data_IF_952576615651
#
_entry.id   IF_952576615651
#
_cell.length_a   1.000
_cell.length_b   1.000
_cell.length_c   1.000
_cell.angle_alpha   90.00
_cell.angle_beta   90.00
_cell.angle_gamma   90.00
#
_symmetry.space_group_name_H-M   'P 1'
#
loop_
_entity.id
_entity.type
_entity.pdbx_description
1 polymer ?
#
# COMPACT_ATOMS: atom_id res chain seq x y z
N UNK A 1 21.88 20.83 -0.96
CA UNK A 1 21.29 19.75 -0.80
C UNK A 1 22.60 18.61 -1.50
N UNK A 2 23.00 17.81 -0.23
CA UNK A 2 23.73 16.48 -0.82
C UNK A 2 23.37 15.63 -1.75
N UNK A 3 23.87 15.52 -3.04
CA UNK A 3 23.88 14.35 -3.87
C UNK A 3 23.60 13.24 -3.33
N UNK A 4 21.92 12.53 -3.15
CA UNK A 4 22.22 11.15 -2.72
C UNK A 4 22.71 10.33 -3.93
N UNK A 5 23.69 8.81 -3.73
CA UNK A 5 23.68 7.90 -4.41
C UNK A 5 22.89 6.92 -4.47
N UNK A 6 23.23 6.73 -6.05
CA UNK A 6 21.99 5.81 -6.69
C UNK A 6 22.96 4.26 -7.15
N UNK A 7 22.52 3.37 -6.93
CA UNK A 7 23.27 2.03 -7.41
C UNK A 7 22.47 1.58 -8.56
N UNK A 8 22.99 0.98 -9.67
CA UNK A 8 22.32 0.92 -10.90
C UNK A 8 23.13 0.03 -11.51
N UNK A 9 22.21 -1.63 -11.88
CA UNK A 9 22.54 -2.16 -12.67
C UNK A 9 21.69 -2.73 -13.74
N UNK A 10 22.08 -2.85 -15.00
CA UNK A 10 21.12 -2.99 -15.77
C UNK A 10 20.61 -4.35 -16.06
N UNK A 11 19.82 -5.08 -16.90
CA UNK A 11 19.00 -6.29 -16.93
C UNK A 11 19.68 -7.08 -18.04
N UNK A 12 21.03 -6.52 -18.71
CA UNK A 12 21.43 -7.76 -19.70
C UNK A 12 22.39 -8.58 -18.66
N UNK A 13 22.16 -10.05 -19.72
CA UNK A 13 22.94 -10.97 -18.93
C UNK A 13 23.45 -12.04 -20.22
N UNK A 14 24.90 -11.67 -19.96
CA UNK A 14 25.31 -12.98 -21.17
C UNK A 14 25.16 -14.18 -20.62
N UNK A 15 24.70 -14.65 -19.63
CA UNK A 15 24.54 -16.00 -18.88
C UNK A 15 23.94 -15.92 -17.55
N UNK A 16 23.85 -17.22 -16.93
CA UNK A 16 23.06 -17.63 -15.89
C UNK A 16 23.83 -16.78 -14.17
N UNK A 17 24.81 -16.49 -14.26
CA UNK A 17 25.82 -15.94 -13.39
C UNK A 17 25.74 -14.61 -13.43
N UNK A 18 25.10 -13.83 -14.42
CA UNK A 18 24.84 -12.07 -14.46
C UNK A 18 23.49 -11.97 -14.54
N UNK A 19 22.90 -12.81 -14.33
CA UNK A 19 21.12 -12.59 -14.26
C UNK A 19 20.97 -12.07 -12.92
N UNK A 20 19.20 -11.95 -13.10
CA UNK A 20 19.18 -10.56 -12.31
C UNK A 20 19.21 -10.60 -10.81
N UNK A 21 19.14 -11.94 -10.23
CA UNK A 21 19.31 -12.36 -9.01
C UNK A 21 20.81 -12.44 -8.67
N UNK A 22 21.47 -12.73 -9.31
CA UNK A 22 23.08 -12.59 -8.61
C UNK A 22 22.95 -10.93 -8.51
N UNK A 23 22.91 -10.41 -9.72
CA UNK A 23 22.96 -8.69 -9.57
C UNK A 23 22.15 -8.24 -8.43
N UNK A 24 21.08 -8.45 -7.63
CA UNK A 24 20.11 -8.11 -7.04
C UNK A 24 21.18 -8.35 -5.59
N UNK A 25 22.00 -9.29 -5.46
CA UNK A 25 22.80 -9.55 -4.01
C UNK A 25 24.04 -8.75 -4.60
N UNK A 26 24.71 -8.83 -5.28
CA UNK A 26 25.61 -7.51 -5.19
C UNK A 26 25.07 -6.11 -5.01
N UNK A 27 24.20 -5.61 -5.78
CA UNK A 27 23.37 -4.11 -5.12
C UNK A 27 23.40 -4.41 -3.84
N UNK A 28 22.69 -5.55 -3.43
CA UNK A 28 22.65 -5.12 -1.86
C UNK A 28 23.27 -4.93 -0.84
N UNK A 29 24.74 -5.80 -1.37
CA UNK A 29 26.20 -5.04 -1.03
C UNK A 29 26.46 -3.86 -1.17
N UNK A 30 26.82 -3.38 -2.16
CA UNK A 30 26.82 -2.23 -2.97
C UNK A 30 26.39 -1.15 -2.52
N UNK A 31 25.13 -0.99 -2.73
CA UNK A 31 24.77 0.07 -1.86
C UNK A 31 24.37 -0.10 -0.32
N UNK A 32 24.59 -1.21 0.23
CA UNK A 32 24.86 -1.14 1.83
C UNK A 32 23.69 -1.28 2.48
N UNK A 33 22.84 -2.07 1.88
CA UNK A 33 21.36 -2.02 2.24
C UNK A 33 21.79 -3.44 3.43
N UNK A 34 22.70 -4.20 3.65
CA UNK A 34 23.36 -5.06 4.75
C UNK A 34 23.44 -4.60 5.73
N UNK A 35 24.12 -3.04 5.86
CA UNK A 35 24.22 -2.09 7.04
C UNK A 35 22.77 -1.38 7.91
N UNK A 36 21.93 -1.90 6.85
CA UNK A 36 20.67 -1.78 8.11
C UNK A 36 20.38 -2.62 9.10
N UNK A 37 21.08 -3.81 9.08
CA UNK A 37 20.73 -5.14 9.70
C UNK A 37 21.41 -5.37 10.84
N UNK A 38 21.34 -5.66 11.62
CA UNK A 38 21.72 -5.96 13.09
C UNK A 38 21.32 -7.44 13.28
N UNK A 39 22.37 -8.60 13.88
CA UNK A 39 22.13 -9.55 14.35
C UNK A 39 21.07 -9.87 15.56
N UNK A 40 19.92 -10.54 14.84
CA UNK A 40 18.59 -10.67 15.63
C UNK A 40 17.87 -9.61 15.21
N UNK A 41 17.74 -9.06 14.41
CA UNK A 41 17.22 -8.19 13.64
C UNK A 41 15.51 -8.89 13.27
N UNK A 42 14.21 -8.51 13.89
CA UNK A 42 13.17 -8.65 13.18
C UNK A 42 13.43 -7.80 11.55
N UNK A 43 12.94 -8.23 10.64
CA UNK A 43 13.43 -7.50 9.60
C UNK A 43 12.08 -7.72 8.38
N UNK A 44 11.45 -6.86 8.17
CA UNK A 44 9.97 -6.35 7.17
C UNK A 44 10.67 -6.11 5.82
N UNK A 45 10.73 -7.13 5.02
CA UNK A 45 10.80 -6.91 3.65
C UNK A 45 9.29 -6.85 3.05
N UNK A 46 9.12 -5.49 2.87
CA UNK A 46 7.98 -5.11 2.36
C UNK A 46 7.73 -5.16 0.72
N UNK A 47 6.98 -5.92 0.32
CA UNK A 47 6.83 -6.21 -1.17
C UNK A 47 5.48 -5.57 -1.63
N UNK A 48 4.78 -5.54 -2.53
CA UNK A 48 3.32 -5.78 -3.29
C UNK A 48 3.17 -6.87 -3.26
N UNK A 49 2.07 -7.51 -3.23
CA UNK A 49 1.45 -9.09 -3.72
C UNK A 49 1.21 -9.50 -4.98
N UNK A 50 0.60 -8.16 -5.58
CA UNK A 50 -0.06 -8.40 -6.92
C UNK A 50 -1.40 -8.34 -6.49
N UNK A 51 -2.36 -8.78 -7.43
CA UNK A 51 -4.02 -8.87 -7.83
C UNK A 51 -4.03 -9.99 -8.63
N UNK A 52 -5.11 -11.11 -8.46
CA UNK A 52 -5.27 -12.23 -9.09
C UNK A 52 -5.10 -11.79 -10.63
N UNK A 53 -4.85 -12.70 -11.79
CA UNK A 53 -4.73 -12.45 -12.85
C UNK A 53 -3.62 -11.72 -12.89
N UNK A 54 -3.01 -10.78 -12.33
CA UNK A 54 -2.03 -9.86 -12.90
C UNK A 54 -0.44 -10.46 -12.65
N UNK A 55 0.21 -10.47 -14.29
CA UNK A 55 1.86 -10.93 -14.07
C UNK A 55 2.72 -10.05 -14.11
N UNK A 56 2.55 -9.01 -13.88
CA UNK A 56 3.32 -7.38 -13.28
C UNK A 56 3.11 -7.16 -11.93
N UNK A 57 4.46 -7.98 -11.55
CA UNK A 57 4.82 -8.09 -10.01
C UNK A 57 6.35 -8.23 -9.49
N UNK A 58 6.66 -8.72 -8.28
CA UNK A 58 7.82 -9.03 -8.38
C UNK A 58 7.91 -9.87 -8.32
N UNK A 59 8.98 -10.90 -8.76
CA UNK A 59 9.16 -12.27 -9.05
C UNK A 59 10.00 -12.87 -7.91
N UNK A 60 9.31 -14.06 -7.30
CA UNK A 60 9.62 -14.93 -6.22
C UNK A 60 11.03 -15.00 -6.01
N UNK A 61 11.58 -15.47 -6.67
CA UNK A 61 13.10 -15.40 -6.77
C UNK A 61 13.74 -14.43 -6.28
N UNK A 62 13.58 -13.38 -7.07
CA UNK A 62 14.43 -11.66 -6.26
C UNK A 62 13.97 -11.64 -5.28
N UNK A 63 13.08 -12.14 -4.66
CA UNK A 63 12.60 -11.59 -3.53
C UNK A 63 12.99 -12.61 -2.54
N UNK A 64 13.17 -13.75 -2.75
CA UNK A 64 13.49 -15.09 -1.78
C UNK A 64 15.39 -14.97 -1.79
N UNK A 65 15.83 -13.92 -3.40
CA UNK A 65 17.69 -14.07 -2.85
C UNK A 65 17.77 -12.67 -1.83
N UNK A 66 17.05 -12.16 -1.53
CA UNK A 66 16.84 -10.92 -0.71
C UNK A 66 16.64 -11.25 0.63
N UNK A 67 15.72 -12.37 1.03
CA UNK A 67 15.61 -13.20 2.44
C UNK A 67 16.22 -13.95 2.76
N UNK A 68 17.49 -14.42 1.68
CA UNK A 68 18.56 -14.99 1.91
C UNK A 68 20.06 -14.05 2.09
N UNK A 69 20.05 -12.80 1.84
CA UNK A 69 20.99 -11.68 2.33
C UNK A 69 20.93 -11.50 3.42
N UNK A 70 19.18 -11.44 3.70
CA UNK A 70 19.07 -10.86 4.91
C UNK A 70 18.91 -11.78 6.63
N UNK A 71 19.00 -13.06 5.94
CA UNK A 71 19.38 -14.10 6.65
C UNK A 71 20.77 -14.46 6.81
N UNK A 72 22.19 -14.40 5.99
CA UNK A 72 23.12 -14.10 5.97
C UNK A 72 23.66 -12.96 6.86
N UNK A 73 22.97 -11.95 6.71
CA UNK A 73 23.58 -10.83 8.08
C UNK A 73 22.96 -10.80 9.19
N UNK A 74 22.00 -12.61 9.47
CA UNK A 74 21.70 -12.49 10.98
C UNK A 74 20.20 -11.62 11.71
N UNK A 75 19.67 -11.26 10.32
CA UNK A 75 18.39 -11.26 10.46
C UNK A 75 17.48 -12.03 10.73
N UNK A 76 16.33 -11.67 11.04
CA UNK A 76 14.90 -12.34 10.63
C UNK A 76 13.82 -12.25 10.02
N UNK A 77 14.39 -12.53 8.81
CA UNK A 77 13.47 -11.98 7.67
C UNK A 77 11.88 -12.60 7.82
N UNK A 78 10.57 -11.34 7.74
CA UNK A 78 9.07 -11.75 7.28
C UNK A 78 9.19 -10.63 5.72
N UNK A 79 8.66 -11.02 4.68
CA UNK A 79 7.71 -11.03 3.79
C UNK A 79 6.63 -10.51 4.06
N UNK A 80 6.24 -9.21 3.74
CA UNK A 80 4.65 -8.44 4.24
C UNK A 80 4.01 -7.22 3.01
N UNK A 81 3.30 -7.40 2.73
CA UNK A 81 2.68 -6.29 2.44
C UNK A 81 1.13 -5.92 3.44
N UNK A 82 0.55 -5.31 3.39
CA UNK A 82 -0.75 -4.75 3.31
C UNK A 82 -2.12 -5.11 2.40
N UNK A 83 -3.20 -5.24 2.96
CA UNK A 83 -4.69 -4.97 2.47
C UNK A 83 -4.87 -3.75 1.96
N UNK A 84 -5.91 -3.91 0.80
CA UNK A 84 -6.12 -2.66 -0.18
C UNK A 84 -7.26 -2.03 0.81
N UNK A 85 -7.13 -0.54 0.32
CA UNK A 85 -8.33 0.18 0.57
C UNK A 85 -9.64 0.11 0.79
N UNK A 86 -9.91 -0.70 -0.33
CA UNK A 86 -11.79 -0.87 -0.28
C UNK A 86 -11.70 -2.16 0.38
N UNK A 87 -13.04 -2.31 1.12
CA UNK A 87 -13.56 -3.62 1.54
C UNK A 87 -14.43 -4.80 0.73
N UNK A 88 -14.18 -4.31 -0.54
CA UNK A 88 -15.01 -4.97 -1.46
C UNK A 88 -14.48 -5.70 -2.65
N UNK A 89 -15.49 -6.78 -3.36
CA UNK A 89 -14.46 -7.58 -4.37
C UNK A 89 -13.76 -6.98 -5.34
N UNK A 90 -13.40 -5.89 -5.41
CA UNK A 90 -13.01 -5.11 -6.46
C UNK A 90 -11.05 -5.29 -6.49
N UNK A 91 -10.82 -5.72 -5.55
CA UNK A 91 -9.65 -6.55 -5.35
C UNK A 91 -9.33 -7.69 -4.43
N UNK A 92 -8.42 -8.34 -4.58
CA UNK A 92 -8.17 -9.92 -4.08
C UNK A 92 -7.48 -9.56 -3.08
N UNK A 93 -7.03 -8.41 -2.22
CA UNK A 93 -6.51 -8.09 -1.24
C UNK A 93 -7.42 -7.58 -0.29
N UNK A 94 -8.47 -7.58 -0.41
CA UNK A 94 -9.31 -6.42 0.52
C UNK A 94 -9.65 -6.98 2.03
N UNK A 95 -9.25 -8.46 2.20
CA UNK A 95 -9.25 -8.82 3.69
C UNK A 95 -7.70 -9.98 4.18
N UNK A 96 -7.53 -9.94 4.90
CA UNK A 96 -6.21 -10.97 5.24
C UNK A 96 -6.08 -11.75 4.34
N UNK A 97 -6.74 -13.06 4.50
CA UNK A 97 -6.64 -14.32 4.01
C UNK A 97 -7.06 -14.05 2.47
N UNK A 98 -7.60 -13.40 2.12
CA UNK A 98 -7.14 -13.08 0.56
C UNK A 98 -6.19 -12.58 -0.24
N UNK A 99 -5.69 -11.65 0.85
CA UNK A 99 -4.01 -11.52 0.44
C UNK A 99 -3.10 -11.80 0.93
N UNK A 100 -2.89 -12.98 1.26
CA UNK A 100 -2.48 -14.26 1.90
C UNK A 100 -2.36 -15.03 0.70
N UNK A 101 -4.24 -15.38 -0.03
CA UNK A 101 -4.26 -16.37 -0.72
C UNK A 101 -3.66 -15.68 -2.12
N UNK A 102 -3.68 -14.63 -2.80
CA UNK A 102 -3.29 -13.44 -3.53
C UNK A 102 -1.47 -13.56 -4.02
N UNK A 103 -1.11 -13.77 -2.52
CA UNK A 103 0.33 -13.58 -2.29
C UNK A 103 1.07 -15.15 -2.48
N UNK A 104 0.54 -16.16 -2.37
CA UNK A 104 0.32 -17.74 -2.36
C UNK A 104 0.07 -18.21 -4.16
N UNK A 105 -0.94 -17.48 -4.69
CA UNK A 105 -0.75 -17.10 -6.14
C UNK A 105 0.21 -16.78 -6.91
N UNK A 106 0.83 -16.06 -6.64
CA UNK A 106 1.67 -14.99 -6.78
C UNK A 106 3.66 -15.89 -6.68
N UNK A 107 3.21 -16.71 -5.81
CA UNK A 107 4.58 -17.71 -5.52
C UNK A 107 5.04 -17.14 -4.15
N UNK A 108 4.76 -16.39 -3.27
CA UNK A 108 5.16 -16.01 -2.06
C UNK A 108 4.45 -16.50 -0.93
N UNK A 109 4.96 -17.82 -0.85
CA UNK A 109 4.71 -18.85 -0.07
C UNK A 109 5.57 -18.88 1.18
N UNK A 110 5.45 -19.00 2.44
CA UNK A 110 6.50 -19.62 3.42
C UNK A 110 7.98 -20.77 2.83
N UNK A 111 7.27 -21.69 2.15
CA UNK A 111 7.92 -22.38 1.78
C UNK A 111 8.93 -22.00 0.89
N UNK A 112 8.65 -21.26 -0.31
CA UNK A 112 9.14 -20.07 -1.12
C UNK A 112 10.45 -19.53 -1.17
N UNK A 113 9.80 -18.63 0.36
CA UNK A 113 10.52 -17.48 0.54
C UNK A 113 11.53 -17.73 1.79
N UNK A 114 11.23 -19.14 2.12
CA UNK A 114 12.09 -19.81 3.80
C UNK A 114 11.53 -18.87 4.65
N UNK A 115 10.89 -17.97 4.71
CA UNK A 115 10.45 -17.51 5.91
C UNK A 115 8.75 -16.76 5.98
N UNK A 116 8.33 -16.34 7.42
CA UNK A 116 6.85 -15.92 7.44
C UNK A 116 6.48 -15.18 6.34
N UNK A 117 5.13 -15.22 5.70
CA UNK A 117 4.47 -14.00 4.35
C UNK A 117 3.20 -13.67 5.42
N UNK A 118 3.25 -12.13 5.56
CA UNK A 118 2.19 -11.21 6.72
C UNK A 118 1.69 -10.64 5.95
N UNK A 119 1.03 -10.22 6.36
CA UNK A 119 -0.53 -9.30 6.14
C UNK A 119 0.05 -8.43 7.47
N UNK A 120 0.31 -7.36 6.88
CA UNK A 120 1.00 -6.99 8.30
C UNK A 120 -0.06 -5.47 8.97
N UNK A 121 -0.46 -5.26 8.56
CA UNK A 121 -2.19 -4.71 8.96
C UNK A 121 -3.29 -5.25 9.33
N UNK A 122 -2.96 -6.64 9.70
CA UNK A 122 -3.80 -7.78 9.92
C UNK A 122 -4.76 -8.52 9.07
N UNK A 123 -5.82 -8.83 9.93
CA UNK A 123 -7.56 -9.64 9.17
C UNK A 123 -8.09 -8.43 8.42
N UNK A 124 -8.70 -7.45 8.92
CA UNK A 124 -9.10 -6.51 8.59
C UNK A 124 -8.66 -5.53 8.34
N UNK A 125 -7.58 -5.52 8.14
CA UNK A 125 -6.71 -4.33 7.74
C UNK A 125 -6.51 -2.98 8.59
N UNK A 126 -6.76 -3.33 9.65
CA UNK A 126 -7.09 -2.29 10.29
C UNK A 126 -5.97 -1.77 11.99
N UNK A 127 -5.06 -3.09 11.71
CA UNK A 127 -4.07 -3.08 13.08
C UNK A 127 -2.70 -2.30 12.45
N UNK A 128 -2.55 -1.31 13.19
CA UNK A 128 -2.03 -0.21 13.16
C UNK A 128 -1.32 0.29 13.98
N UNK A 129 -0.23 1.38 14.25
CA UNK A 129 0.29 2.21 14.90
C UNK A 129 0.13 3.87 14.36
N UNK A 130 -0.51 4.42 15.16
CA UNK A 130 -0.45 5.61 14.73
C UNK A 130 0.61 6.58 15.19
N UNK A 131 1.37 7.07 13.88
CA UNK A 131 2.83 8.17 14.33
C UNK A 131 2.46 9.51 13.88
N UNK A 132 2.97 10.45 14.65
CA UNK A 132 2.75 11.75 14.27
C UNK A 132 3.78 12.35 12.59
N UNK A 133 3.72 13.08 11.82
CA UNK A 133 4.59 13.37 10.97
C UNK A 133 4.42 14.69 11.23
N UNK A 134 5.16 15.48 11.86
CA UNK A 134 5.18 16.89 12.14
C UNK A 134 5.67 18.20 10.86
N UNK A 135 6.85 16.89 10.31
CA UNK A 135 6.92 17.98 8.89
C UNK A 135 6.41 17.53 7.65
N UNK A 136 5.04 16.88 8.04
CA UNK A 136 4.04 16.32 7.07
C UNK A 136 3.68 17.78 6.20
N UNK A 137 3.56 17.91 4.57
CA UNK A 137 2.97 19.15 4.46
C UNK A 137 1.37 19.11 4.29
N UNK A 138 0.96 17.34 4.28
CA UNK A 138 -0.44 17.35 4.34
C UNK A 138 -0.88 16.91 5.86
N UNK A 139 -0.33 15.32 5.58
CA UNK A 139 -0.59 14.71 6.62
C UNK A 139 0.18 14.90 7.84
N UNK A 140 -0.67 14.90 8.65
CA UNK A 140 0.38 15.56 10.30
C UNK A 140 0.36 13.92 11.29
N UNK A 141 -0.07 13.24 10.42
CA UNK A 141 -0.22 11.51 11.17
C UNK A 141 0.01 10.32 10.09
N UNK A 142 0.42 9.55 10.61
CA UNK A 142 0.04 8.35 9.39
C UNK A 142 -0.02 6.86 10.38
N UNK A 143 -0.59 6.19 10.00
CA UNK A 143 -1.31 5.00 10.30
C UNK A 143 -0.22 3.63 9.79
N UNK A 144 0.47 3.62 10.38
CA UNK A 144 1.48 2.52 10.33
C UNK A 144 1.11 1.10 10.73
N UNK A 145 0.70 0.37 9.09
CA UNK A 145 0.40 -1.34 9.48
C UNK A 145 1.58 -1.94 10.46
N UNK A 146 1.11 -2.73 12.09
CA UNK A 146 1.30 -2.72 13.09
C UNK A 146 3.14 -3.76 13.22
N UNK A 147 2.71 -4.85 12.28
CA UNK A 147 3.45 -5.93 12.12
C UNK A 147 5.41 -4.64 10.73
N UNK A 148 4.59 -3.83 10.08
CA UNK A 148 5.82 -3.00 9.89
C UNK A 148 6.44 -2.28 11.25
N UNK A 149 5.60 -1.05 11.55
CA UNK A 149 5.96 -0.41 12.77
C UNK A 149 7.07 -1.18 13.63
N UNK A 150 6.55 -2.08 14.29
CA UNK A 150 7.47 -3.19 15.18
C UNK A 150 8.44 -3.65 14.70
N UNK A 151 8.57 -4.00 13.11
CA UNK A 151 9.58 -4.23 12.68
C UNK A 151 11.09 -3.68 13.49
N UNK A 152 12.42 -4.32 13.69
CA UNK A 152 13.82 -3.28 13.67
C UNK A 152 13.95 -2.42 12.46
N UNK A 153 14.22 -3.28 11.24
CA UNK A 153 14.49 -2.80 10.04
C UNK A 153 13.70 -3.16 8.92
N UNK A 154 14.14 -2.90 8.02
CA UNK A 154 13.14 -3.10 6.86
C UNK A 154 13.70 -2.67 5.85
N UNK A 155 13.57 -3.83 4.73
CA UNK A 155 13.93 -3.84 3.21
C UNK A 155 12.69 -3.31 2.40
N UNK A 156 12.54 -2.53 1.80
CA UNK A 156 11.67 -1.93 0.65
C UNK A 156 12.10 -2.42 -0.29
N UNK A 157 11.11 -3.65 -0.87
CA UNK A 157 11.19 -4.07 -2.19
C UNK A 157 10.11 -3.71 -2.89
N UNK A 158 10.63 -2.50 -4.51
CA UNK A 158 9.84 -2.42 -5.43
C UNK A 158 9.58 -2.53 -6.45
N UNK A 159 8.59 -2.94 -7.04
CA UNK A 159 7.98 -2.60 -8.68
C UNK A 159 8.07 -1.41 -8.97
N UNK A 160 9.25 -0.98 -9.84
CA UNK A 160 9.38 0.44 -10.48
C UNK A 160 8.44 0.40 -11.79
N UNK A 161 7.14 0.93 -11.62
CA UNK A 161 6.52 1.21 -12.74
C UNK A 161 5.33 2.29 -12.78
N UNK A 162 4.92 2.71 -14.13
CA UNK A 162 3.78 3.59 -14.32
C UNK A 162 2.93 3.24 -13.28
N UNK A 163 1.83 4.92 -12.82
CA UNK A 163 0.63 4.60 -11.62
C UNK A 163 -0.31 5.38 -12.34
N UNK A 164 -1.62 5.21 -12.38
CA UNK A 164 -2.48 5.93 -12.66
C UNK A 164 -2.61 7.39 -11.67
N UNK A 165 -2.42 6.96 -10.22
CA UNK A 165 -2.68 8.79 -9.31
C UNK A 165 -1.62 8.97 -9.03
N UNK A 166 -0.56 7.73 -8.68
CA UNK A 166 0.95 8.27 -8.38
C UNK A 166 1.87 8.58 -8.97
N UNK A 167 1.40 8.39 -10.33
CA UNK A 167 2.42 8.96 -11.84
C UNK A 167 3.13 8.01 -11.61
N UNK A 168 4.03 7.58 -10.70
CA UNK A 168 4.92 6.45 -10.41
C UNK A 168 4.62 5.52 -8.88
N UNK A 169 5.06 4.36 -9.53
CA UNK A 169 5.04 3.42 -8.16
C UNK A 169 6.61 2.59 -8.29
N UNK A 170 7.11 3.16 -7.45
CA UNK A 170 7.94 2.81 -6.60
C UNK A 170 8.13 3.11 -5.08
N UNK A 171 9.49 2.71 -4.56
CA UNK A 171 9.69 2.84 -3.18
C UNK A 171 9.06 3.86 -2.21
N UNK A 172 8.76 5.16 -2.43
CA UNK A 172 8.01 6.25 -1.80
C UNK A 172 5.95 5.35 -2.28
N UNK A 173 6.26 5.14 -2.71
CA UNK A 173 4.71 4.31 -2.95
C UNK A 173 4.79 2.84 -2.71
N UNK A 174 5.61 2.30 -2.31
CA UNK A 174 5.32 0.62 -2.31
C UNK A 174 5.36 0.69 -0.72
N UNK A 175 5.73 1.87 0.38
CA UNK A 175 5.94 2.12 1.62
C UNK A 175 4.79 2.91 2.15
N UNK A 176 4.27 4.50 1.63
CA UNK A 176 3.36 5.19 1.25
C UNK A 176 2.20 4.78 1.56
N UNK A 177 1.77 4.32 0.53
CA UNK A 177 0.30 3.20 0.78
C UNK A 177 0.26 1.82 0.82
N UNK A 178 1.38 1.33 0.67
CA UNK A 178 1.75 0.19 1.06
C UNK A 178 2.50 -0.50 2.56
N UNK A 179 2.48 0.72 3.41
CA UNK A 179 3.17 0.24 4.82
C UNK A 179 2.13 0.70 5.55
N UNK A 180 0.94 1.58 4.90
CA UNK A 180 -0.45 1.81 5.85
C UNK A 180 -1.14 0.69 5.79
N UNK A 181 -2.27 0.84 7.03
CA UNK A 181 -3.64 0.36 7.05
C UNK A 181 -4.51 0.80 6.17
N UNK A 182 -5.79 0.40 6.37
CA UNK A 182 -7.02 1.25 5.58
C UNK A 182 -7.12 2.23 5.82
N UNK A 183 -7.34 2.49 7.30
CA UNK A 183 -7.12 3.88 7.68
C UNK A 183 -5.91 4.98 7.38
N UNK A 184 -4.74 4.77 7.59
CA UNK A 184 -3.80 5.85 6.74
C UNK A 184 -3.63 5.91 5.30
N UNK A 185 -4.00 4.53 4.33
CA UNK A 185 -4.56 4.58 2.87
C UNK A 185 -5.51 5.83 2.87
N UNK A 186 -6.65 5.64 3.59
CA UNK A 186 -7.80 6.36 3.78
C UNK A 186 -7.28 8.06 3.99
N UNK A 187 -6.81 8.40 4.79
CA UNK A 187 -6.36 9.37 5.12
C UNK A 187 -5.46 9.96 4.09
N UNK A 188 -4.83 9.35 3.47
CA UNK A 188 -3.81 9.76 2.48
C UNK A 188 -5.14 10.39 1.27
N UNK A 189 -6.14 9.31 0.63
CA UNK A 189 -6.96 9.77 -0.18
C UNK A 189 -7.53 10.85 0.45
N UNK A 190 -8.03 11.19 1.38
CA UNK A 190 -8.62 12.07 1.63
C UNK A 190 -7.99 13.53 1.55
N UNK A 191 -6.71 13.31 1.93
CA UNK A 191 -5.79 14.73 2.34
C UNK A 191 -6.56 16.40 1.39
N UNK A 192 -6.76 15.59 0.07
CA UNK A 192 -7.43 16.92 -0.57
C UNK A 192 -8.32 17.31 -0.38
N UNK A 193 -8.94 17.10 0.95
CA UNK A 193 -10.56 17.77 0.72
C UNK A 193 -10.29 18.49 2.68
N UNK A 194 -9.12 18.75 3.18
CA UNK A 194 -8.83 19.33 4.57
C UNK A 194 -9.13 17.76 5.37
N UNK A 195 -9.93 18.16 6.29
CA UNK A 195 -9.69 17.65 7.88
C UNK A 195 -10.62 16.45 7.17
N UNK A 196 -10.46 15.19 8.05
CA UNK A 196 -11.48 13.87 8.09
C UNK A 196 -13.38 14.59 8.23
N UNK A 197 -13.11 15.72 9.22
CA UNK A 197 -14.06 16.22 9.66
C UNK A 197 -14.48 16.91 8.64
N UNK A 198 -14.40 17.55 8.04
CA UNK A 198 -14.91 18.52 6.66
C UNK A 198 -15.62 17.26 5.49
N UNK A 199 -15.30 16.51 5.92
CA UNK A 199 -15.65 15.38 4.97
C UNK A 199 -16.91 14.41 5.25
N UNK A 200 -17.17 14.89 6.58
CA UNK A 200 -18.98 14.56 7.28
C UNK A 200 -20.20 14.86 6.55
N UNK A 201 -19.86 15.59 5.84
CA UNK A 201 -21.43 15.60 4.45
C UNK A 201 -21.57 14.62 3.77
N UNK A 202 -21.52 14.02 2.95
CA UNK A 202 -21.62 13.26 1.89
C UNK A 202 -20.32 12.56 0.72
N UNK A 203 -20.48 11.36 0.43
CA UNK A 203 -19.23 10.69 0.00
C UNK A 203 -19.00 11.56 -1.75
N UNK A 204 -20.49 11.06 -2.07
CA UNK A 204 -20.50 12.21 -3.34
C UNK A 204 -20.07 13.79 -3.69
N UNK A 205 -19.42 14.08 -4.42
CA UNK A 205 -18.71 15.17 -4.81
C UNK A 205 -19.71 16.39 -5.81
N UNK A 206 -20.28 14.91 -6.16
CA UNK A 206 -21.34 15.75 -7.23
C UNK A 206 -22.97 14.84 -7.25
N UNK A 207 -23.53 15.27 -5.87
CA UNK A 207 -24.90 14.38 -5.42
C UNK A 207 -25.85 14.49 -6.48
N UNK A 208 -25.83 15.58 -7.40
CA UNK A 208 -26.81 15.96 -8.79
C UNK A 208 -26.64 15.35 -9.65
N UNK A 209 -25.24 14.42 -9.87
CA UNK A 209 -25.19 13.89 -11.14
C UNK A 209 -25.32 12.18 -10.22
N UNK A 210 -26.17 11.74 -9.50
CA UNK A 210 -26.11 10.72 -9.12
C UNK A 210 -27.68 10.44 -9.38
N UNK A 211 -28.25 9.53 -10.34
CA UNK A 211 -29.36 8.97 -10.64
C UNK A 211 -30.05 8.28 -9.55
N UNK A 212 -30.24 8.20 -8.51
CA UNK A 212 -30.51 7.73 -6.97
C UNK A 212 -31.16 6.21 -7.22
N UNK A 213 -32.55 5.90 -7.34
CA UNK A 213 -33.35 4.43 -7.62
C UNK A 213 -33.41 4.22 -9.20
N UNK A 214 -33.00 5.46 -10.23
CA UNK A 214 -33.10 5.03 -11.88
C UNK A 214 -31.79 4.74 -12.10
N UNK A 215 -30.10 4.29 -11.09
CA UNK A 215 -29.50 3.99 -11.33
C UNK A 215 -29.08 2.39 -11.27
N UNK A 216 -29.16 1.70 -12.52
CA UNK A 216 -29.13 0.43 -12.59
C UNK A 216 -28.06 -0.65 -11.40
N UNK A 217 -27.16 0.50 -10.85
CA UNK A 217 -26.31 -0.34 -10.28
C UNK A 217 -26.09 0.46 -8.55
N UNK A 218 -27.14 1.14 -8.32
CA UNK A 218 -27.88 1.88 -6.74
C UNK A 218 -27.71 0.58 -5.99
N UNK A 219 -27.76 -0.43 -6.11
CA UNK A 219 -27.64 -1.74 -5.09
C UNK A 219 -26.35 -2.12 -5.11
N UNK A 220 -25.36 -2.09 -6.17
CA UNK A 220 -23.95 -2.33 -5.52
C UNK A 220 -23.29 -0.90 -4.89
N UNK A 221 -23.73 -0.10 -4.89
CA UNK A 221 -22.93 1.17 -4.29
C UNK A 221 -23.56 0.68 -2.58
N UNK A 222 -24.80 0.33 -2.02
CA UNK A 222 -25.27 -0.11 -1.23
C UNK A 222 -24.54 -0.89 -0.46
N UNK A 223 -24.34 -2.34 -1.51
CA UNK A 223 -23.92 -3.21 -1.01
C UNK A 223 -22.02 -3.34 -0.61
N UNK A 224 -21.81 -2.22 -1.24
CA UNK A 224 -20.58 -2.06 -1.32
C UNK A 224 -19.99 -1.30 0.12
N UNK A 225 -20.75 -0.94 1.25
CA UNK A 225 -20.56 -0.70 1.93
C UNK A 225 -20.78 -1.24 3.18
N UNK A 226 -19.86 -1.87 3.61
CA UNK A 226 -19.47 -2.63 5.01
C UNK A 226 -20.51 -2.56 6.59
N UNK A 227 -20.63 -0.74 6.32
CA UNK A 227 -21.13 -0.43 7.28
C UNK A 227 -22.25 -0.05 7.76
N UNK A 228 -23.56 -0.63 5.71
CA UNK A 228 -23.90 -0.02 5.53
C UNK A 228 -24.62 1.90 6.04
N UNK A 229 -23.26 2.73 5.77
CA UNK A 229 -23.82 3.72 6.05
C UNK A 229 -24.35 4.61 5.02
N UNK A 230 -24.18 3.69 3.79
CA UNK A 230 -25.13 4.23 2.84
C UNK A 230 -26.35 3.93 1.93
N UNK A 231 -27.71 4.05 1.81
CA UNK A 231 -28.86 3.94 1.53
C UNK A 231 -29.07 4.93 0.61
N UNK A 232 -30.21 4.23 -0.41
CA UNK A 232 -31.08 4.80 -1.53
C UNK A 232 -32.32 4.29 -1.42
N UNK A 233 -33.24 5.12 -1.03
CA UNK A 233 -34.96 4.70 -1.16
C UNK A 233 -35.67 5.95 -2.10
N UNK A 234 -36.91 5.87 -2.43
CA UNK A 234 -37.76 6.70 -2.82
C UNK A 234 -37.69 8.44 -2.49
N UNK A 235 -37.04 8.55 -1.11
CA UNK A 235 -36.62 9.55 -0.81
C UNK A 235 -35.65 10.45 -0.69
N UNK A 236 -34.61 9.84 -1.53
CA UNK A 236 -33.61 9.68 -1.90
C UNK A 236 -32.11 9.19 -1.89
N UNK A 237 -31.04 9.69 -1.22
CA UNK A 237 -29.49 9.38 -0.58
C UNK A 237 -29.88 9.62 0.84
N UNK A 238 -29.54 8.58 1.75
CA UNK A 238 -29.32 8.42 3.11
C UNK A 238 -28.11 8.24 3.98
N UNK A 239 -27.26 9.35 3.90
CA UNK A 239 -25.75 8.59 4.67
C UNK A 239 -25.62 9.47 5.98
N UNK A 240 -25.54 7.94 6.89
CA UNK A 240 -24.74 8.06 7.76
C UNK A 240 -23.39 8.10 8.07
N UNK A 241 -23.17 9.26 8.46
CA UNK A 241 -21.84 9.96 9.05
C UNK A 241 -20.73 9.12 10.21
N UNK A 242 -21.76 8.80 10.98
CA UNK A 242 -21.15 8.38 12.16
C UNK A 242 -20.98 6.17 12.52
N UNK A 243 -21.65 5.91 11.25
CA UNK A 243 -21.16 4.57 10.62
C UNK A 243 -20.13 4.27 9.42
N UNK A 244 -19.80 5.36 8.98
CA UNK A 244 -19.20 5.96 7.53
C UNK A 244 -17.37 5.34 8.48
N UNK A 245 -16.68 4.44 7.91
CA UNK A 245 -15.50 3.71 8.00
C UNK A 245 -14.67 4.99 7.12
N UNK A 246 -15.04 6.01 5.92
CA UNK A 246 -14.62 6.50 5.08
C UNK A 246 -13.81 5.64 4.22
N UNK A 247 -14.36 4.05 3.79
CA UNK A 247 -13.46 2.99 2.84
C UNK A 247 -13.39 3.72 1.75
N UNK A 248 -14.02 4.76 0.89
CA UNK A 248 -14.21 4.33 -0.63
C UNK A 248 -14.99 3.38 -1.12
N UNK A 249 -15.47 2.78 -0.55
CA UNK A 249 -15.96 1.39 -1.45
C UNK A 249 -16.89 1.85 -2.26
N UNK A 250 -17.95 2.97 -1.89
CA UNK A 250 -18.93 3.38 -2.70
C UNK A 250 -18.56 4.04 -3.96
N UNK A 251 -17.94 5.38 -3.76
CA UNK A 251 -17.06 5.81 -4.27
C UNK A 251 -15.71 4.99 -5.99
N UNK A 252 -15.42 4.10 -5.43
CA UNK A 252 -14.55 3.49 -6.23
C UNK A 252 -15.63 2.60 -7.02
N UNK A 253 -16.89 1.74 -6.83
CA UNK A 253 -18.22 1.36 -7.40
C UNK A 253 -19.02 2.23 -8.23
N UNK A 254 -19.01 3.52 -7.66
CA UNK A 254 -19.74 4.48 -8.82
C UNK A 254 -18.54 5.03 -9.85
N UNK A 255 -17.40 5.22 -9.21
CA UNK A 255 -16.30 5.03 -11.01
C UNK A 255 -15.94 4.40 -11.62
N UNK A 256 -16.40 2.92 -11.34
CA UNK A 256 -16.23 1.67 -11.80
C UNK A 256 -17.29 1.32 -13.27
N UNK A 257 -18.96 1.85 -12.44
CA UNK A 257 -20.23 1.77 -13.14
C UNK A 257 -20.12 2.82 -14.30
N UNK A 258 -18.97 3.77 -14.22
CA UNK A 258 -19.30 4.57 -15.62
C UNK A 258 -19.79 5.88 -15.20
N UNK A 259 -20.58 6.39 -13.86
CA UNK A 259 -21.01 7.25 -13.41
C UNK A 259 -20.06 8.67 -12.71
N UNK A 260 -20.70 9.50 -12.71
CA UNK A 260 -19.69 10.26 -12.29
C UNK A 260 -19.93 11.34 -11.00
N UNK A 261 -21.06 10.75 -10.25
CA UNK A 261 -21.37 11.53 -8.92
C UNK A 261 -20.22 11.41 -7.92
N UNK A 262 -19.54 10.53 -7.87
CA UNK A 262 -18.42 9.76 -7.02
C UNK A 262 -17.24 9.98 -7.37
N UNK A 263 -16.73 10.53 -7.98
CA UNK A 263 -15.35 10.60 -9.21
C UNK A 263 -14.31 11.48 -8.45
N UNK A 264 -13.04 11.25 -8.69
CA UNK A 264 -11.56 12.31 -7.88
C UNK A 264 -11.85 13.03 -9.01
N UNK A 265 -11.27 14.52 -8.40
CA UNK A 265 -11.32 15.77 -9.28
C UNK A 265 -10.22 15.60 -9.63
N UNK A 266 -9.68 16.68 -10.13
CA UNK A 266 -8.38 16.86 -11.48
C UNK A 266 -7.56 16.97 -9.80
N UNK A 267 -7.87 17.86 -9.15
CA UNK A 267 -6.99 18.73 -7.66
C UNK A 267 -6.81 17.26 -6.66
N UNK A 268 -6.80 16.15 -6.69
CA UNK A 268 -7.04 14.81 -6.12
C UNK A 268 -5.75 13.90 -6.80
N UNK A 269 -4.85 14.35 -7.77
CA UNK A 269 -3.71 13.77 -8.01
C UNK A 269 -2.28 14.34 -7.70
N UNK A 270 -2.22 15.64 -7.82
CA UNK A 270 -1.07 16.03 -7.02
C UNK A 270 -1.69 16.15 -5.48
N UNK A 271 -2.50 16.07 -4.69
CA UNK A 271 -2.84 16.07 -3.43
C UNK A 271 -2.46 14.34 -2.88
N UNK A 272 -3.13 13.77 -3.66
CA UNK A 272 -2.37 12.37 -2.98
C UNK A 272 -1.35 11.58 -3.39
N UNK A 273 -0.06 12.46 -4.35
CA UNK A 273 1.26 12.09 -4.34
C UNK A 273 1.87 13.04 -2.89
N UNK A 274 1.20 14.17 -2.95
CA UNK A 274 2.18 14.85 -1.73
C UNK A 274 1.63 13.69 -0.29
N UNK A 275 0.79 13.32 -0.10
CA UNK A 275 -0.11 12.94 1.03
C UNK A 275 1.24 11.01 1.08
N UNK A 276 0.43 10.86 -0.12
CA UNK A 276 1.75 9.30 -0.05
C UNK A 276 3.02 9.49 0.29
N UNK A 277 3.76 10.99 -0.02
CA UNK A 277 5.08 11.59 0.50
C UNK A 277 5.24 11.17 1.94
N UNK A 278 4.28 11.95 2.39
CA UNK A 278 4.17 12.60 3.91
C UNK A 278 3.72 11.10 4.40
N UNK A 279 3.18 9.95 4.08
CA UNK A 279 2.65 8.76 4.79
C UNK A 279 4.02 7.73 4.53
N UNK A 280 5.01 7.74 3.90
CA UNK A 280 6.06 7.60 3.60
C UNK A 280 7.42 7.57 4.86
N UNK A 281 7.07 8.86 5.18
CA UNK A 281 7.68 9.53 6.10
C UNK A 281 7.30 9.36 7.23
N UNK A 282 5.73 9.07 7.59
CA UNK A 282 5.40 8.27 8.76
C UNK A 282 5.82 6.80 9.17
N UNK A 283 6.02 6.50 8.04
CA UNK A 283 6.50 4.76 7.66
C UNK A 283 7.85 4.76 8.31
N UNK A 284 8.87 5.38 7.47
CA UNK A 284 10.42 6.06 8.01
C UNK A 284 10.69 6.28 9.44
N UNK A 285 9.81 6.72 10.39
CA UNK A 285 9.70 7.15 11.07
C UNK A 285 9.30 6.49 12.71
N UNK A 286 8.87 5.28 12.53
CA UNK A 286 8.81 4.12 13.22
C UNK A 286 10.39 3.18 12.95
N UNK A 287 11.34 3.40 12.15
CA UNK A 287 12.30 2.96 12.21
C UNK A 287 13.73 3.92 13.28
N UNK A 288 14.54 3.16 13.52
CA UNK A 288 15.62 4.12 13.98
C UNK A 288 16.52 4.59 12.50
N UNK A 289 17.50 5.43 12.84
CA UNK A 289 18.19 5.79 11.51
C UNK A 289 18.96 5.19 10.77
N UNK A 290 18.96 4.90 9.65
CA UNK A 290 19.33 3.61 8.84
C UNK A 290 19.05 2.57 8.69
N UNK A 291 18.01 2.28 9.49
CA UNK A 291 17.61 0.65 9.29
C UNK A 291 16.50 0.40 8.51
N UNK A 292 16.53 1.23 7.32
CA UNK A 292 15.99 1.22 6.23
C UNK A 292 16.57 1.44 4.83
N UNK A 293 16.44 0.20 4.04
CA UNK A 293 17.22 0.06 2.75
C UNK A 293 16.17 0.12 1.86
N UNK A 294 16.15 0.85 0.43
CA UNK A 294 15.28 1.12 -0.46
C UNK A 294 15.59 0.26 -1.76
N UNK A 295 15.26 -0.84 -2.59
CA UNK A 295 15.56 -1.04 -3.56
C UNK A 295 14.44 -1.23 -4.81
N UNK A 296 14.88 -1.16 -6.05
CA UNK A 296 13.35 -1.26 -7.45
C UNK A 296 13.90 -1.92 -8.15
N UNK A 297 12.93 -2.82 -8.82
CA UNK A 297 13.09 -3.92 -9.95
C UNK A 297 12.15 -3.42 -11.07
#
# INVERSE_FOLDING_TARGET
MAKQKVWFADANAANWVESLVPKAKDLFYEAKLNECIEKGDSVAIKIHFGEWNRTRCLRPELVAAIVEEVKACGGRPFVCDTTTLTYHAYSSRFIGNLALETAARHGFTEASMGCPVVVADGFSGDDDVRVEVPTGVLLKEAYVAAAIAHADAMINLAHAKGHPVASFGGCIKNIGIGGQSKRGKYHEHLAHWGSPEDFLGWPARYPEKCLGLDCPFHKLCEDSCPRGAYHIDEKGHHFDAEKCWLCYSCQITCMFTGHECMVFTPDYFPYAQIAMADAAKGVMLTFEEGKVGHMAY
#
